data_IF_611715247882
#
_entry.id   IF_611715247882
#
_cell.length_a   1.000
_cell.length_b   1.000
_cell.length_c   1.000
_cell.angle_alpha   90.00
_cell.angle_beta   90.00
_cell.angle_gamma   90.00
#
_symmetry.space_group_name_H-M   'P 1'
#
loop_
_entity.id
_entity.type
_entity.pdbx_description
1 polymer ?
#
# COMPACT_ATOMS: atom_id res chain seq x y z
N UNK A 1 14.82 17.63 2.42
CA UNK A 1 13.81 16.83 1.57
C UNK A 1 14.08 15.50 1.35
N UNK A 2 13.23 14.42 1.19
CA UNK A 2 14.02 12.94 0.98
C UNK A 2 13.67 12.72 -0.56
N UNK A 3 15.12 12.53 -0.58
CA UNK A 3 16.15 12.59 -2.73
C UNK A 3 15.58 11.14 -2.70
N UNK A 4 14.53 11.25 -3.48
CA UNK A 4 14.44 9.74 -4.35
C UNK A 4 16.05 9.23 -5.35
N UNK A 5 16.48 8.83 -5.09
CA UNK A 5 17.50 7.71 -5.44
C UNK A 5 17.88 7.50 -6.69
N UNK A 6 18.11 8.02 -7.81
CA UNK A 6 18.33 7.69 -8.95
C UNK A 6 18.47 6.09 -9.54
N UNK A 7 17.74 5.55 -10.50
CA UNK A 7 17.79 4.49 -10.49
C UNK A 7 19.14 3.85 -11.25
N UNK A 8 19.64 2.77 -10.65
CA UNK A 8 20.71 1.98 -10.90
C UNK A 8 22.09 2.73 -10.35
N UNK A 9 21.53 3.41 -8.94
CA UNK A 9 22.44 3.93 -7.72
C UNK A 9 22.53 3.17 -6.87
N UNK A 10 23.65 2.67 -5.82
CA UNK A 10 24.06 2.28 -4.86
C UNK A 10 22.96 2.36 -3.89
N UNK A 11 22.78 1.80 -3.09
CA UNK A 11 21.60 1.76 -2.23
C UNK A 11 22.13 2.69 -0.88
N UNK A 12 22.37 4.14 -0.90
CA UNK A 12 23.07 4.96 0.16
C UNK A 12 22.14 5.43 1.14
N UNK A 13 21.27 5.43 1.01
CA UNK A 13 20.24 6.11 2.06
C UNK A 13 19.15 5.58 2.77
N UNK A 14 18.87 4.27 3.06
CA UNK A 14 18.10 3.57 3.76
C UNK A 14 16.56 3.92 3.68
N UNK A 15 16.46 4.66 2.57
CA UNK A 15 15.14 5.14 1.87
C UNK A 15 14.57 3.60 2.01
N UNK A 16 14.84 2.78 1.35
CA UNK A 16 14.12 1.29 1.80
C UNK A 16 13.91 0.87 2.72
N UNK A 17 14.41 1.22 3.93
CA UNK A 17 13.58 0.99 5.21
C UNK A 17 12.17 1.34 5.65
N UNK A 18 12.57 2.87 4.88
CA UNK A 18 11.06 3.97 5.30
C UNK A 18 10.21 3.22 4.38
N UNK A 19 10.44 2.96 2.67
CA UNK A 19 9.58 2.87 1.46
C UNK A 19 8.65 1.86 1.85
N UNK A 20 9.62 0.51 2.25
CA UNK A 20 9.06 -0.53 2.44
C UNK A 20 7.81 -0.74 3.10
N UNK A 21 7.72 -0.01 4.33
CA UNK A 21 6.14 0.10 5.06
C UNK A 21 5.36 0.28 3.93
N UNK A 22 5.40 1.45 2.98
CA UNK A 22 4.60 1.83 2.50
C UNK A 22 4.29 1.24 1.03
N UNK A 23 5.54 0.82 0.06
CA UNK A 23 5.44 -0.25 -0.99
C UNK A 23 4.75 -1.65 -0.45
N UNK A 24 5.12 -2.06 0.60
CA UNK A 24 3.85 -2.78 1.82
C UNK A 24 2.65 -3.10 1.53
N UNK A 25 2.04 -1.71 2.03
CA UNK A 25 0.68 -1.44 2.15
C UNK A 25 0.03 -1.23 0.93
N UNK A 26 0.64 -0.61 -0.51
CA UNK A 26 0.23 -0.79 -1.57
C UNK A 26 0.13 -2.62 -2.11
N UNK A 27 1.20 -2.77 -1.96
CA UNK A 27 0.79 -4.34 -2.27
C UNK A 27 0.02 -5.20 -1.94
N UNK A 28 -0.64 -5.34 -0.39
CA UNK A 28 -1.70 -5.99 -0.03
C UNK A 28 -2.63 -5.11 -0.26
N UNK A 29 -3.06 -4.09 -0.85
CA UNK A 29 -4.35 -3.01 -1.71
C UNK A 29 -4.12 -3.40 -3.08
N UNK A 30 -3.23 -3.80 -3.69
CA UNK A 30 -3.38 -4.42 -5.14
C UNK A 30 -3.66 -5.89 -5.08
N UNK A 31 -3.39 -6.66 -3.81
CA UNK A 31 -4.54 -7.60 -4.11
C UNK A 31 -5.92 -7.56 -4.15
N UNK A 32 -6.29 -7.09 -4.28
CA UNK A 32 -7.69 -6.53 -4.00
C UNK A 32 -8.10 -6.47 -5.75
N UNK A 33 -8.17 -6.94 -6.63
CA UNK A 33 -8.84 -6.77 -8.03
C UNK A 33 -8.84 -5.41 -7.97
N UNK A 34 -10.21 -4.59 -7.53
CA UNK A 34 -11.04 -3.41 -7.60
C UNK A 34 -10.39 -1.84 -7.05
N UNK A 35 -9.00 -2.53 -6.65
CA UNK A 35 -8.72 -1.36 -5.95
C UNK A 35 -6.78 -1.53 -6.58
N UNK A 36 -6.57 -2.67 -7.32
CA UNK A 36 -5.56 -2.53 -8.39
C UNK A 36 -5.70 -1.88 -9.36
N UNK A 37 -6.81 -2.20 -10.26
CA UNK A 37 -7.14 -1.08 -11.26
C UNK A 37 -8.44 -0.73 -11.07
N UNK A 38 -8.56 1.01 -11.03
CA UNK A 38 -10.39 1.67 -10.55
C UNK A 38 -11.10 0.99 -11.64
N UNK A 39 -11.72 0.09 -11.97
CA UNK A 39 -12.93 0.32 -12.50
C UNK A 39 -14.36 0.70 -12.07
N UNK A 40 -14.40 1.62 -11.04
CA UNK A 40 -15.14 2.42 -10.33
C UNK A 40 -15.44 3.40 -11.15
N UNK A 41 -16.29 4.13 -12.16
CA UNK A 41 -16.77 5.20 -11.97
C UNK A 41 -16.98 5.79 -11.42
N UNK A 42 -16.87 6.34 -9.70
CA UNK A 42 -17.83 7.05 -9.19
C UNK A 42 -16.45 6.76 -7.91
N UNK A 43 -16.17 8.00 -7.29
CA UNK A 43 -15.19 7.75 -6.55
C UNK A 43 -15.32 7.57 -4.63
N UNK A 44 -16.63 7.59 -4.73
CA UNK A 44 -17.49 7.38 -3.49
C UNK A 44 -17.06 5.57 -3.16
N UNK A 45 -17.33 4.77 -4.41
CA UNK A 45 -17.53 3.74 -4.23
C UNK A 45 -16.46 2.87 -4.04
N UNK A 46 -14.94 4.18 -4.94
CA UNK A 46 -13.73 3.18 -4.93
C UNK A 46 -13.55 3.67 -3.32
N UNK A 47 -13.86 4.27 -2.70
CA UNK A 47 -13.58 4.73 -1.43
C UNK A 47 -13.78 3.70 -0.51
N UNK A 48 -15.06 3.80 -0.60
CA UNK A 48 -15.54 2.59 0.57
C UNK A 48 -14.91 1.26 0.50
N UNK A 49 -14.73 1.34 -0.61
CA UNK A 49 -13.41 -0.68 -1.13
C UNK A 49 -12.48 -0.45 -0.59
N UNK A 50 -11.48 0.71 -0.79
CA UNK A 50 -10.29 0.75 0.27
C UNK A 50 -10.65 1.25 1.75
N UNK A 51 -11.34 2.00 1.97
CA UNK A 51 -11.79 1.97 3.41
C UNK A 51 -12.26 -0.05 4.26
N UNK A 52 -13.30 -0.40 3.46
CA UNK A 52 -13.02 -1.72 3.60
C UNK A 52 -12.10 -2.64 3.91
N UNK A 53 -11.13 -2.57 2.23
CA UNK A 53 -9.77 -3.40 2.25
C UNK A 53 -8.75 -2.95 3.44
N UNK A 54 -9.04 -1.39 4.16
CA UNK A 54 -8.24 -1.65 5.46
C UNK A 54 -8.51 -2.16 6.28
N UNK A 55 -9.93 -2.06 6.81
CA UNK A 55 -10.49 -2.51 8.01
C UNK A 55 -9.73 -4.22 7.87
N UNK A 56 -10.03 -5.23 6.89
CA UNK A 56 -9.35 -6.39 6.57
C UNK A 56 -8.25 -6.00 6.81
N UNK A 57 -7.42 -5.69 6.43
CA UNK A 57 -5.91 -6.00 6.67
C UNK A 57 -5.34 -5.56 8.21
N UNK A 58 -6.17 -4.50 8.79
CA UNK A 58 -5.83 -4.29 9.94
C UNK A 58 -6.30 -5.41 11.08
N UNK A 59 -7.78 -5.91 10.72
CA UNK A 59 -8.11 -7.00 11.55
C UNK A 59 -7.37 -8.43 11.34
N UNK A 60 -6.92 -8.75 10.18
CA UNK A 60 -5.89 -9.94 10.04
C UNK A 60 -4.51 -9.76 10.61
N UNK A 61 -3.77 -8.49 10.87
CA UNK A 61 -2.75 -8.13 11.34
C UNK A 61 -3.18 -8.20 13.03
N UNK A 62 -3.67 -7.51 13.12
CA UNK A 62 -4.60 -7.57 14.96
C UNK A 62 -4.60 -9.48 15.12
N UNK A 63 -5.01 -9.87 14.05
CA UNK A 63 -5.33 -11.33 14.27
C UNK A 63 -3.72 -12.56 14.08
N UNK A 64 -3.07 -12.05 13.73
CA UNK A 64 -1.54 -12.50 13.57
C UNK A 64 -0.45 -12.32 14.60
N UNK A 65 -1.06 -10.99 15.76
CA UNK A 65 -0.26 -10.56 16.73
C UNK A 65 -0.55 -11.23 17.93
N UNK A 66 -2.64 -11.50 18.29
CA UNK A 66 -2.50 -12.45 18.94
C UNK A 66 -1.88 -13.87 19.07
#
# INVERSE_FOLDING_TARGET
MPAIARRSTQHGTGLGTYRWVVERTFAWLHGFKRLRIRWERRADIHEAFLKLACCLITHRQIRSLC
#
